data_IF_340513274089
#
_entry.id   IF_340513274089
#
_cell.length_a   1.000
_cell.length_b   1.000
_cell.length_c   1.000
_cell.angle_alpha   90.00
_cell.angle_beta   90.00
_cell.angle_gamma   90.00
#
_symmetry.space_group_name_H-M   'P 1'
#
loop_
_entity.id
_entity.type
_entity.pdbx_description
1 polymer ?
#
# COMPACT_ATOMS: atom_id res chain seq x y z
N UNK A 1 17.31 16.52 -23.09
CA UNK A 1 17.65 16.05 -21.31
C UNK A 1 19.33 14.96 -21.15
N UNK A 2 19.99 15.23 -20.43
CA UNK A 2 20.91 14.06 -20.40
C UNK A 2 20.95 13.19 -18.56
N UNK A 3 20.21 12.30 -19.01
CA UNK A 3 20.30 11.51 -18.20
C UNK A 3 21.79 10.56 -17.24
N UNK A 4 22.18 11.32 -16.15
CA UNK A 4 23.42 11.08 -15.86
C UNK A 4 23.58 9.37 -15.37
N UNK A 5 22.82 8.53 -15.93
CA UNK A 5 22.71 7.17 -16.02
C UNK A 5 23.23 5.92 -14.32
N UNK A 6 23.14 7.19 -13.40
CA UNK A 6 22.69 6.54 -11.99
C UNK A 6 22.11 5.66 -11.30
N UNK A 7 21.33 4.85 -12.16
CA UNK A 7 20.93 3.60 -12.06
C UNK A 7 19.82 3.41 -10.95
N UNK A 8 19.54 4.45 -10.20
CA UNK A 8 18.81 4.80 -9.01
C UNK A 8 17.54 4.45 -9.32
N UNK A 9 16.77 4.70 -10.89
CA UNK A 9 15.24 4.38 -10.92
C UNK A 9 15.28 3.45 -10.98
N UNK A 10 16.02 2.35 -11.00
CA UNK A 10 16.18 0.57 -11.14
C UNK A 10 16.95 -0.45 -9.82
N UNK A 11 16.62 0.44 -8.79
CA UNK A 11 16.61 -0.34 -7.87
C UNK A 11 15.62 -0.82 -6.86
N UNK A 12 14.61 -0.62 -7.31
CA UNK A 12 13.19 -0.95 -7.26
C UNK A 12 12.86 -0.46 -5.71
N UNK A 13 13.35 0.67 -5.30
CA UNK A 13 12.65 1.61 -4.32
C UNK A 13 11.41 2.41 -5.05
N UNK A 14 10.28 2.79 -3.63
CA UNK A 14 9.12 3.40 -4.50
C UNK A 14 9.96 4.63 -4.89
N UNK A 15 10.82 5.23 -3.55
CA UNK A 15 10.94 6.90 -4.18
C UNK A 15 12.60 6.48 -4.25
N UNK A 16 13.40 7.45 -4.98
CA UNK A 16 14.60 7.88 -5.59
C UNK A 16 15.31 9.24 -5.89
N UNK A 17 16.24 9.46 -5.24
CA UNK A 17 16.68 10.68 -5.69
C UNK A 17 17.38 10.97 -7.18
N UNK A 18 16.55 11.63 -7.67
CA UNK A 18 16.87 11.73 -9.30
C UNK A 18 18.31 12.96 -9.40
N UNK A 19 19.20 12.79 -9.44
CA UNK A 19 20.90 13.91 -9.81
C UNK A 19 20.41 14.78 -10.79
N UNK A 20 19.57 14.70 -11.75
CA UNK A 20 19.30 15.74 -13.07
C UNK A 20 18.25 16.56 -12.31
N UNK A 21 17.22 16.00 -11.80
CA UNK A 21 16.18 16.87 -11.29
C UNK A 21 16.33 17.94 -9.77
N UNK A 22 17.78 17.17 -9.22
CA UNK A 22 17.92 17.71 -8.03
C UNK A 22 16.77 17.41 -6.71
N UNK A 23 16.00 16.60 -6.82
CA UNK A 23 15.24 15.82 -6.31
C UNK A 23 14.70 14.57 -6.09
N UNK A 24 13.85 14.29 -5.13
CA UNK A 24 12.89 12.38 -4.99
C UNK A 24 12.18 12.57 -5.58
N UNK A 25 12.21 11.55 -6.57
CA UNK A 25 11.34 11.03 -7.52
C UNK A 25 10.55 10.00 -7.30
N UNK A 26 9.58 9.67 -6.94
CA UNK A 26 8.53 8.52 -6.85
C UNK A 26 8.36 7.98 -7.91
N UNK A 27 8.66 6.49 -7.52
CA UNK A 27 8.57 5.42 -9.03
C UNK A 27 6.99 5.12 -8.96
N UNK A 28 6.00 5.54 -9.47
CA UNK A 28 4.71 4.65 -10.06
C UNK A 28 4.42 3.62 -10.18
N UNK A 29 5.38 2.84 -11.02
CA UNK A 29 5.51 1.03 -11.19
C UNK A 29 5.89 0.30 -9.63
N UNK A 30 6.47 0.89 -8.67
CA UNK A 30 6.20 0.50 -7.56
C UNK A 30 5.55 0.72 -6.57
N UNK A 31 4.88 2.08 -6.54
CA UNK A 31 4.10 1.98 -5.65
C UNK A 31 2.42 1.36 -5.86
N UNK A 32 2.47 1.31 -6.99
CA UNK A 32 1.00 0.05 -7.32
C UNK A 32 1.15 -1.34 -6.69
N UNK A 33 2.26 -1.30 -6.54
CA UNK A 33 2.41 -3.00 -6.11
C UNK A 33 2.41 -2.77 -4.62
N UNK A 34 3.61 -1.82 -3.58
CA UNK A 34 3.34 -1.88 -2.50
C UNK A 34 1.97 -1.51 -2.35
N UNK A 35 1.02 -1.05 -2.68
CA UNK A 35 -0.30 -0.35 -2.28
C UNK A 35 -1.31 -1.82 -2.44
N UNK A 36 -0.85 -2.32 -3.69
CA UNK A 36 -1.83 -4.22 -3.84
C UNK A 36 -1.75 -4.70 -2.47
N UNK A 37 -0.28 -4.96 -1.73
CA UNK A 37 0.32 -5.98 -1.00
C UNK A 37 -0.20 -5.18 0.44
N UNK A 38 -0.78 -3.89 0.73
CA UNK A 38 -1.44 -3.48 2.01
C UNK A 38 -2.88 -3.75 2.00
N UNK A 39 -3.49 -4.39 1.32
CA UNK A 39 -4.85 -5.44 1.58
C UNK A 39 -4.59 -5.35 2.72
N UNK A 40 -4.58 -4.31 3.93
CA UNK A 40 -5.53 -4.71 5.40
C UNK A 40 -6.31 -5.80 6.07
N UNK A 41 -5.98 -6.75 5.67
CA UNK A 41 -6.94 -8.02 5.95
C UNK A 41 -7.71 -8.14 7.26
N UNK A 42 -7.81 -6.93 7.90
CA UNK A 42 -8.40 -7.08 9.20
C UNK A 42 -9.94 -6.76 9.37
N UNK A 43 -10.03 -7.34 10.21
CA UNK A 43 -11.70 -6.82 11.35
C UNK A 43 -11.64 -5.69 10.92
N UNK A 44 -12.33 -5.30 9.67
CA UNK A 44 -12.68 -3.95 9.65
C UNK A 44 -14.36 -3.32 10.59
N UNK A 45 -14.34 -2.76 10.91
CA UNK A 45 -15.71 -2.02 11.29
C UNK A 45 -16.94 -2.13 10.71
N UNK A 46 -18.27 -2.34 10.35
CA UNK A 46 -18.99 -2.18 9.01
C UNK A 46 -18.56 -3.28 8.09
N UNK A 47 -17.80 -3.94 8.43
CA UNK A 47 -17.78 -5.09 6.84
C UNK A 47 -18.68 -5.98 7.63
N UNK A 48 -19.54 -6.79 7.03
CA UNK A 48 -20.50 -8.12 7.23
C UNK A 48 -19.79 -8.96 7.80
N UNK A 49 -18.22 -9.92 8.08
CA UNK A 49 -17.94 -10.79 8.44
C UNK A 49 -17.70 -10.05 10.11
N UNK A 50 -17.41 -8.69 10.13
CA UNK A 50 -17.17 -8.35 10.99
C UNK A 50 -18.44 -7.76 11.67
N UNK A 51 -19.74 -7.73 11.51
CA UNK A 51 -20.68 -7.63 12.20
C UNK A 51 -21.70 -8.32 12.67
N UNK A 52 -21.34 -9.74 11.83
CA UNK A 52 -21.72 -11.07 12.54
C UNK A 52 -21.05 -11.40 13.54
N UNK A 53 -19.39 -11.75 13.22
CA UNK A 53 -18.43 -11.90 14.58
C UNK A 53 -19.19 -11.41 15.70
N UNK A 54 -19.17 -9.77 15.44
CA UNK A 54 -19.35 -8.92 16.85
C UNK A 54 -21.55 -8.81 17.51
N UNK A 55 -21.57 -9.43 16.17
CA UNK A 55 -23.35 -9.79 17.08
C UNK A 55 -23.68 -10.74 17.45
N UNK A 56 -22.58 -12.04 17.29
CA UNK A 56 -22.30 -13.39 17.97
C UNK A 56 -21.79 -13.05 19.15
N UNK A 57 -20.75 -12.27 19.50
CA UNK A 57 -20.46 -12.26 20.27
C UNK A 57 -21.03 -12.14 21.96
N UNK A 58 -21.91 -10.76 21.11
CA UNK A 58 -22.61 -10.31 21.70
C UNK A 58 -24.16 -10.61 21.99
N UNK A 59 -24.89 -11.63 21.84
CA UNK A 59 -25.82 -12.93 21.97
C UNK A 59 -26.65 -11.69 21.45
N UNK A 60 -26.78 -10.77 20.33
CA UNK A 60 -27.73 -10.19 19.76
C UNK A 60 -28.19 -10.95 18.72
N UNK A 61 -27.52 -12.15 18.35
CA UNK A 61 -28.48 -13.25 17.33
C UNK A 61 -28.34 -14.37 18.04
N UNK A 62 -29.54 -15.06 18.20
CA UNK A 62 -29.13 -16.75 18.31
C UNK A 62 -29.08 -17.20 17.24
N UNK A 63 -27.99 -17.65 17.05
CA UNK A 63 -27.72 -19.12 16.59
C UNK A 63 -28.35 -20.39 16.51
#
# INVERSE_FOLDING_TARGET
>A
MSCFNCQNCKQGSPAYFCLEKNDFVINESQNSQALEDKIRGGWKKGSKNYEIHRRKLRKEIEV
#
